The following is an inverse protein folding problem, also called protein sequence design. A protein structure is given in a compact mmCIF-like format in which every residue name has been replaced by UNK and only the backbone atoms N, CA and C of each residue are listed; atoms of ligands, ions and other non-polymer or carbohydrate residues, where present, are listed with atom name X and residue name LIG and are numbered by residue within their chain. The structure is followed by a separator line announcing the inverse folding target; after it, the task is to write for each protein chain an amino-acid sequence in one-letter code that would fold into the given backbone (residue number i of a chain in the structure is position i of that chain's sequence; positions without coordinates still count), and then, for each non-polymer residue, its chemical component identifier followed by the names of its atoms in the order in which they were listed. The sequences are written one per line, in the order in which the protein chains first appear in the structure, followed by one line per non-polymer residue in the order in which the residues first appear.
data_IF_063206735034
#
_entry.id   IF_063206735034
#
_cell.length_a   1.000
_cell.length_b   1.000
_cell.length_c   1.000
_cell.angle_alpha   90.00
_cell.angle_beta   90.00
_cell.angle_gamma   90.00
#
_symmetry.space_group_name_H-M   'P 1'
#
loop_
_entity.id
_entity.type
_entity.pdbx_description
1 polymer ?
#
# COMPACT_ATOMS: atom_id res chain seq x y z
N UNK A 1 -3.92 -21.02 -9.02
CA UNK A 1 -2.28 -20.36 -9.21
C UNK A 1 -2.93 -19.77 -10.84
N UNK A 2 -2.73 -18.07 -11.06
CA UNK A 2 -2.43 -17.73 -11.61
C UNK A 2 -1.59 -16.60 -12.04
N UNK A 3 -0.22 -16.51 -12.95
CA UNK A 3 0.88 -15.61 -12.52
C UNK A 3 0.80 -14.67 -13.59
N UNK A 4 0.41 -13.31 -13.84
CA UNK A 4 0.36 -12.26 -15.09
C UNK A 4 1.86 -11.73 -14.95
N UNK A 5 2.33 -11.59 -16.27
CA UNK A 5 3.59 -10.54 -16.09
C UNK A 5 3.48 -9.71 -17.05
N UNK A 6 3.66 -8.32 -16.85
CA UNK A 6 3.88 -7.12 -17.42
C UNK A 6 4.96 -6.65 -17.89
N UNK A 7 5.74 -6.78 -18.59
CA UNK A 7 6.62 -6.02 -19.07
C UNK A 7 7.29 -5.13 -19.61
N UNK A 8 7.61 -4.22 -18.26
CA UNK A 8 8.01 -2.81 -18.98
C UNK A 8 9.61 -2.45 -19.06
N UNK A 9 10.04 -2.37 -20.21
CA UNK A 9 11.60 -1.91 -20.47
C UNK A 9 11.61 -0.37 -20.27
N UNK A 10 12.63 -0.56 -19.53
CA UNK A 10 12.95 0.70 -18.86
C UNK A 10 14.45 0.15 -17.92
N UNK A 11 15.82 0.70 -17.68
CA UNK A 11 17.30 0.49 -17.42
C UNK A 11 16.90 0.84 -15.67
N UNK A 12 17.45 -0.21 -14.83
CA UNK A 12 17.86 -0.59 -13.67
C UNK A 12 16.78 -0.22 -12.70
N UNK A 13 16.84 -1.31 -12.21
CA UNK A 13 15.99 -1.65 -10.59
C UNK A 13 14.74 -2.80 -11.19
N UNK A 14 14.40 -3.62 -10.93
CA UNK A 14 13.54 -4.54 -11.45
C UNK A 14 12.85 -4.21 -9.75
N UNK A 15 11.62 -3.52 -9.65
CA UNK A 15 10.58 -3.74 -8.16
C UNK A 15 9.72 -4.49 -8.46
N UNK A 16 9.49 -5.94 -8.10
CA UNK A 16 8.47 -6.78 -7.58
C UNK A 16 7.45 -6.54 -6.85
N UNK A 17 6.42 -6.33 -7.13
CA UNK A 17 5.21 -5.99 -5.78
C UNK A 17 4.52 -7.39 -5.81
N UNK A 18 4.82 -8.02 -5.03
CA UNK A 18 3.93 -9.12 -4.47
C UNK A 18 3.03 -8.09 -3.42
N UNK A 19 1.77 -8.83 -4.03
CA UNK A 19 0.49 -8.31 -3.15
C UNK A 19 0.08 -9.60 -2.71
N UNK A 20 0.53 -10.25 -1.08
CA UNK A 20 -0.45 -11.23 -0.62
C UNK A 20 -1.32 -10.58 -0.05
N UNK A 21 -2.87 -10.99 -0.86
CA UNK A 21 -4.10 -11.41 -0.41
C UNK A 21 -4.73 -12.12 0.48
N UNK A 22 -4.23 -12.39 1.69
CA UNK A 22 -5.09 -13.08 2.89
C UNK A 22 -6.46 -12.54 3.30
N UNK A 23 -7.19 -13.20 3.00
CA UNK A 23 -8.71 -13.07 3.40
C UNK A 23 -9.13 -13.85 4.45
N UNK A 24 -9.57 -13.61 5.85
CA UNK A 24 -10.20 -14.14 6.46
C UNK A 24 -10.53 -14.11 7.75
N UNK A 25 -11.80 -13.07 8.72
CA UNK A 25 -12.07 -13.31 9.82
C UNK A 25 -11.32 -14.23 10.72
N UNK A 26 -11.06 -13.58 11.72
CA UNK A 26 -11.35 -14.04 13.57
C UNK A 26 -10.66 -13.78 14.51
N UNK A 27 -10.65 -13.41 15.82
CA UNK A 27 -10.47 -13.38 17.08
C UNK A 27 -9.47 -14.83 17.69
N UNK A 28 -8.63 -14.38 18.16
CA UNK A 28 -7.82 -14.55 19.27
C UNK A 28 -8.62 -15.98 20.46
N UNK A 29 -7.91 -16.39 21.72
CA UNK A 29 -6.38 -16.44 21.81
C UNK A 29 -5.99 -17.72 22.20
N UNK A 30 -4.57 -18.30 22.51
CA UNK A 30 -3.89 -18.53 24.05
C UNK A 30 -3.11 -20.29 23.79
N UNK A 31 -2.18 -20.12 23.52
CA UNK A 31 -1.08 -21.31 24.09
C UNK A 31 -0.87 -22.44 24.36
N UNK A 32 0.14 -23.08 23.74
CA UNK A 32 1.04 -24.22 24.64
C UNK A 32 1.45 -24.99 23.45
N UNK A 33 3.22 -25.16 23.90
CA UNK A 33 4.17 -25.65 23.22
C UNK A 33 3.99 -27.29 23.73
N UNK A 34 4.45 -28.17 22.11
CA UNK A 34 5.07 -29.85 22.36
C UNK A 34 5.61 -29.63 21.45
N UNK A 35 7.14 -29.68 21.28
CA UNK A 35 8.61 -30.11 20.53
C UNK A 35 8.99 -31.14 19.96
N UNK A 36 9.60 -31.05 19.06
CA UNK A 36 11.29 -32.01 18.26
C UNK A 36 10.15 -32.74 16.88
N UNK A 37 10.98 -33.09 15.79
CA UNK A 37 12.10 -34.13 15.87
C UNK A 37 12.90 -33.29 14.52
N UNK A 38 14.43 -32.57 15.00
CA UNK A 38 15.42 -33.56 14.45
C UNK A 38 15.76 -33.34 13.03
N UNK A 39 16.70 -33.56 11.76
CA UNK A 39 18.01 -33.49 12.10
C UNK A 39 18.63 -33.18 10.64
N UNK A 40 19.93 -32.85 10.74
CA UNK A 40 21.34 -32.47 9.96
C UNK A 40 22.02 -31.69 10.26
N UNK A 41 23.05 -31.66 11.51
CA UNK A 41 24.32 -32.63 11.15
C UNK A 41 25.71 -31.91 10.16
N UNK A 42 26.55 -31.02 10.44
CA UNK A 42 27.84 -31.75 10.11
C UNK A 42 28.37 -29.64 9.25
N UNK A 43 29.02 -29.60 10.07
CA UNK A 43 30.29 -29.53 11.26
C UNK A 43 31.53 -28.68 11.47
N UNK A 44 31.63 -28.08 12.89
CA UNK A 44 32.67 -27.55 13.14
C UNK A 44 33.72 -26.79 12.79
N UNK A 45 33.83 -25.99 13.08
CA UNK A 45 35.48 -25.28 14.18
C UNK A 45 35.23 -24.46 15.19
N UNK A 46 35.43 -25.01 16.91
CA UNK A 46 35.06 -24.87 17.86
C UNK A 46 35.89 -23.53 18.24
N UNK A 47 35.71 -22.91 19.29
CA UNK A 47 36.64 -22.53 20.45
C UNK A 47 35.74 -22.39 21.58
N UNK A 48 36.07 -22.83 22.76
CA UNK A 48 35.09 -23.05 24.17
C UNK A 48 34.80 -21.93 24.70
N UNK A 49 33.63 -21.36 24.70
CA UNK A 49 33.02 -20.49 26.05
C UNK A 49 32.32 -21.21 26.97
N UNK A 50 32.60 -21.07 28.65
CA UNK A 50 31.69 -21.74 29.13
C UNK A 50 30.67 -21.42 29.88
N UNK A 51 29.47 -22.00 30.05
CA UNK A 51 28.37 -21.59 30.27
C UNK A 51 27.17 -21.01 31.15
N UNK A 52 26.81 -20.15 31.02
CA UNK A 52 25.67 -19.46 31.94
C UNK A 52 24.30 -19.19 31.42
N UNK A 53 23.55 -20.11 31.71
CA UNK A 53 22.34 -20.36 31.37
C UNK A 53 21.25 -18.89 31.83
N UNK A 54 19.73 -18.71 31.37
CA UNK A 54 19.39 -17.42 30.82
C UNK A 54 18.37 -17.19 32.56
N UNK A 55 18.35 -16.32 32.91
CA UNK A 55 17.96 -15.17 33.22
C UNK A 55 17.32 -14.25 31.96
N UNK A 56 15.65 -14.75 31.90
CA UNK A 56 14.73 -13.68 31.59
C UNK A 56 14.04 -12.98 32.92
N UNK A 57 14.43 -11.40 32.60
CA UNK A 57 13.59 -10.73 33.65
C UNK A 57 12.66 -9.77 32.48
N UNK A 58 11.57 -10.08 32.70
CA UNK A 58 10.71 -9.14 31.94
C UNK A 58 10.45 -7.78 32.64
N UNK A 59 10.21 -6.37 32.19
CA UNK A 59 9.20 -5.50 31.98
C UNK A 59 9.71 -4.61 33.63
N UNK A 60 11.08 -3.75 33.52
CA UNK A 60 10.37 -2.59 34.35
C UNK A 60 11.61 -1.81 33.73
N UNK A 61 11.06 -0.16 33.65
CA UNK A 61 12.38 0.73 32.73
C UNK A 61 13.65 0.75 33.68
N UNK A 62 14.68 1.39 33.10
CA UNK A 62 15.86 1.39 33.52
C UNK A 62 15.78 2.43 33.78
N UNK A 63 15.61 2.93 35.30
CA UNK A 63 16.26 3.81 35.98
C UNK A 63 17.86 3.87 35.78
N UNK A 64 18.15 4.93 35.28
CA UNK A 64 19.68 5.41 34.54
C UNK A 64 20.06 5.70 36.20
N UNK A 65 20.71 4.42 36.99
CA UNK A 65 21.81 4.24 37.20
C UNK A 65 22.56 5.90 38.04
N UNK A 66 22.18 6.52 38.55
CA UNK A 66 22.81 7.30 39.54
C UNK A 66 24.33 7.17 40.44
N UNK A 67 24.52 5.23 39.77
CA UNK A 67 25.84 4.64 40.27
C UNK A 67 26.95 5.10 39.17
N UNK A 68 26.78 5.18 38.33
CA UNK A 68 27.75 5.57 36.71
C UNK A 68 28.23 6.93 37.17
N UNK A 69 27.78 7.67 37.52
CA UNK A 69 28.59 9.09 38.08
C UNK A 69 29.51 9.46 38.72
N UNK A 70 29.44 8.07 39.48
CA UNK A 70 30.32 7.75 40.98
C UNK A 70 31.30 7.29 41.13
N UNK A 71 31.37 6.70 40.39
CA UNK A 71 32.37 5.78 39.72
C UNK A 71 33.75 5.98 39.24
N UNK A 72 33.84 7.33 38.60
CA UNK A 72 34.72 7.84 38.41
C UNK A 72 35.79 8.78 39.03
N UNK A 73 35.13 9.36 39.55
CA UNK A 73 36.13 10.38 41.07
C UNK A 73 36.42 9.28 42.05
N UNK A 74 35.84 8.59 42.25
CA UNK A 74 36.00 7.96 43.24
C UNK A 74 37.16 7.02 43.27
N UNK A 75 38.03 6.76 42.45
CA UNK A 75 39.28 6.42 41.86
C UNK A 75 40.26 7.27 41.93
N UNK A 76 39.88 8.28 41.87
CA UNK A 76 41.28 9.48 41.65
C UNK A 76 41.19 9.87 43.11
N UNK A 77 40.21 9.40 44.03
CA UNK A 77 40.65 9.55 45.88
C UNK A 77 41.40 8.53 46.03
N UNK A 78 41.15 7.35 45.69
CA UNK A 78 41.62 5.99 46.03
C UNK A 78 43.37 5.61 45.37
N UNK A 79 43.38 6.21 44.53
CA UNK A 79 45.23 6.09 43.70
C UNK A 79 45.85 7.16 43.99
N UNK A 80 45.43 8.60 44.26
CA UNK A 80 46.17 9.64 44.91
C UNK A 80 46.71 9.17 46.42
N UNK A 81 46.81 8.45 47.35
CA UNK A 81 47.50 7.25 48.26
C UNK A 81 49.12 6.93 47.33
N UNK A 82 48.59 6.42 46.34
CA UNK A 82 50.10 5.44 45.76
C UNK A 82 50.96 6.09 45.20
N UNK A 83 50.87 7.02 44.43
CA UNK A 83 52.54 7.82 43.72
C UNK A 83 53.61 7.25 45.12
N UNK A 84 54.45 7.41 44.36
CA UNK A 84 56.15 7.03 44.84
C UNK A 84 56.14 8.84 45.48
N UNK A 85 55.94 9.53 44.94
CA UNK A 85 56.29 10.88 45.47
C UNK A 85 55.01 11.38 46.90
N UNK A 86 54.14 10.25 47.08
CA UNK A 86 54.00 10.59 48.35
C UNK A 86 54.95 9.34 49.60
N UNK A 87 55.91 9.22 49.33
CA UNK A 87 56.37 8.26 50.15
C UNK A 87 57.50 8.85 50.81
N UNK A 88 57.69 10.03 50.14
CA UNK A 88 59.07 11.14 50.47
C UNK A 88 58.34 12.27 51.30
N UNK A 89 57.06 12.32 51.59
CA UNK A 89 56.29 13.52 52.53
C UNK A 89 56.05 12.88 54.04
N UNK A 90 57.03 11.66 54.07
CA UNK A 90 57.37 11.07 56.02
C UNK A 90 58.56 11.85 56.32
N UNK A 91 59.06 13.01 55.52
CA UNK A 91 59.86 13.65 56.76
C UNK A 91 59.62 14.88 56.82
N UNK A 92 60.15 15.42 58.66
CA UNK A 92 59.47 16.35 59.05
C UNK A 92 60.20 18.06 58.57
N UNK A 93 61.30 17.88 57.69
CA UNK A 93 61.18 19.44 57.02
C UNK A 93 61.83 19.26 55.55
N UNK A 94 60.72 19.95 55.12
CA UNK A 94 61.02 19.92 53.39
C UNK A 94 61.88 21.23 52.68
N UNK A 95 63.05 21.33 52.18
CA UNK A 95 63.31 22.35 51.22
C UNK A 95 62.72 22.90 50.36
N UNK A 96 62.13 23.63 49.73
CA UNK A 96 61.67 24.63 48.86
C UNK A 96 61.47 23.58 47.39
N UNK A 97 62.83 23.37 46.69
CA UNK A 97 63.38 22.28 45.69
C UNK A 97 62.59 21.12 45.78
N UNK A 98 62.53 20.40 46.91
CA UNK A 98 62.03 19.44 47.25
C UNK A 98 60.42 19.45 47.55
N UNK A 99 59.96 20.20 47.67
CA UNK A 99 58.57 20.79 47.61
C UNK A 99 58.22 20.77 46.22
N UNK A 100 58.99 21.84 45.25
CA UNK A 100 58.83 21.46 44.06
C UNK A 100 58.77 20.74 43.20
N UNK A 101 59.48 19.77 43.62
CA UNK A 101 59.67 18.30 42.85
C UNK A 101 58.53 17.43 43.34
N UNK A 102 58.12 17.40 44.42
CA UNK A 102 56.26 16.47 44.81
C UNK A 102 55.57 17.15 44.36
N UNK A 103 55.51 18.64 44.38
CA UNK A 103 54.60 19.31 43.20
C UNK A 103 54.48 18.90 41.38
N UNK A 104 55.33 18.85 41.14
CA UNK A 104 55.65 18.85 39.63
C UNK A 104 55.01 17.55 39.39
N UNK A 105 55.82 16.27 40.58
CA UNK A 105 55.35 14.64 40.52
C UNK A 105 53.59 14.70 40.74
N UNK A 106 53.29 15.66 41.27
CA UNK A 106 51.75 15.40 41.69
C UNK A 106 51.15 15.92 39.91
N UNK A 107 51.23 17.37 39.80
CA UNK A 107 50.98 17.34 38.71
C UNK A 107 50.84 16.71 37.30
N UNK A 108 52.03 15.57 37.21
CA UNK A 108 52.19 14.77 36.43
C UNK A 108 51.30 13.83 36.72
N UNK A 109 50.93 13.10 37.71
CA UNK A 109 50.21 11.78 38.44
C UNK A 109 48.50 12.30 38.08
N UNK A 110 47.99 14.12 38.27
CA UNK A 110 47.01 14.31 38.44
C UNK A 110 46.80 14.55 36.41
N UNK A 111 47.42 14.68 36.08
CA UNK A 111 47.89 15.14 34.18
C UNK A 111 47.04 13.75 33.47
N UNK A 112 48.18 12.90 33.94
CA UNK A 112 48.00 11.81 33.69
C UNK A 112 46.51 10.82 33.63
N UNK A 113 46.05 10.88 34.82
CA UNK A 113 44.83 10.30 35.02
C UNK A 113 43.67 10.80 34.60
N UNK A 114 43.61 12.42 34.75
CA UNK A 114 42.78 13.51 34.11
C UNK A 114 42.52 13.08 32.98
N UNK A 115 43.49 12.60 31.75
CA UNK A 115 44.21 12.23 30.87
C UNK A 115 43.04 11.06 30.29
N UNK A 116 43.49 9.57 30.94
CA UNK A 116 43.05 8.86 31.08
C UNK A 116 41.49 8.41 31.24
N UNK A 117 41.23 8.89 31.76
CA UNK A 117 39.54 8.99 32.48
C UNK A 117 38.69 10.10 31.63
N UNK A 118 39.33 11.13 30.66
CA UNK A 118 38.54 11.67 29.43
C UNK A 118 38.54 10.82 28.65
N UNK A 119 39.63 9.84 28.36
CA UNK A 119 39.67 8.84 27.27
C UNK A 119 39.01 8.02 27.19
N UNK A 120 38.84 6.98 28.68
CA UNK A 120 38.48 6.42 29.03
C UNK A 120 36.09 6.98 28.83
N UNK A 121 36.19 7.59 29.45
CA UNK A 121 34.87 8.94 28.93
C UNK A 121 34.54 8.63 27.80
N UNK A 122 35.26 9.32 27.13
CA UNK A 122 35.14 9.03 25.71
C UNK A 122 34.74 7.73 25.07
N UNK A 123 35.52 6.99 24.93
CA UNK A 123 35.51 5.60 24.60
C UNK A 123 33.86 5.23 24.85
N UNK A 124 33.32 4.70 26.40
CA UNK A 124 32.28 4.74 26.76
C UNK A 124 30.97 5.34 26.42
N UNK A 125 31.59 6.83 26.17
CA UNK A 125 30.16 7.17 25.79
C UNK A 125 29.97 6.54 24.45
N UNK A 126 31.08 6.88 23.05
CA UNK A 126 30.65 6.37 22.12
C UNK A 126 30.68 4.66 21.97
N UNK A 127 30.95 3.74 22.65
CA UNK A 127 30.29 2.45 22.64
C UNK A 127 28.75 2.68 23.25
N UNK A 128 28.36 3.17 24.24
CA UNK A 128 26.70 3.87 25.10
C UNK A 128 25.93 4.12 23.33
N UNK A 129 26.35 4.92 22.55
CA UNK A 129 25.81 5.75 21.29
C UNK A 129 25.67 4.98 20.45
N UNK A 130 26.83 3.65 20.14
CA UNK A 130 26.60 2.51 19.26
C UNK A 130 25.99 1.40 19.80
N UNK A 131 25.33 1.22 21.07
CA UNK A 131 24.49 0.56 21.47
C UNK A 131 23.18 1.20 21.38
N UNK A 132 23.12 2.25 21.67
CA UNK A 132 21.66 2.84 21.21
C UNK A 132 21.06 3.01 19.85
N UNK A 133 22.55 3.09 18.77
CA UNK A 133 21.87 3.23 17.85
C UNK A 133 21.66 1.54 17.14
N UNK A 134 21.80 0.69 17.56
CA UNK A 134 21.65 -0.55 17.17
C UNK A 134 20.89 -1.20 18.10
N UNK A 135 20.41 -0.52 19.13
CA UNK A 135 18.74 -0.57 19.68
C UNK A 135 17.46 0.10 18.47
N UNK A 136 17.37 1.10 18.17
CA UNK A 136 16.73 2.07 17.61
C UNK A 136 16.44 0.95 16.34
N UNK A 137 17.55 0.91 15.57
CA UNK A 137 17.61 0.01 13.98
C UNK A 137 17.06 -1.00 14.18
N UNK A 138 17.31 -1.99 15.44
CA UNK A 138 16.24 -3.08 15.38
C UNK A 138 14.77 -2.70 15.87
N UNK A 139 14.23 -1.85 16.10
CA UNK A 139 12.83 -0.66 16.80
C UNK A 139 12.97 -0.07 15.60
N UNK A 140 13.36 0.31 14.32
CA UNK A 140 13.02 0.67 13.25
C UNK A 140 12.73 2.20 13.52
N UNK A 141 12.95 2.69 13.89
CA UNK A 141 12.98 4.11 14.81
C UNK A 141 14.10 5.28 13.58
N UNK A 142 13.53 5.57 12.89
CA UNK A 142 14.34 7.35 12.70
C UNK A 142 14.84 7.77 13.44
N UNK A 143 16.39 8.19 13.80
CA UNK A 143 16.64 9.14 14.35
C UNK A 143 16.94 10.31 13.64
N UNK A 144 16.57 11.31 14.44
CA UNK A 144 17.17 12.25 13.80
C UNK A 144 18.37 13.43 14.71
N UNK A 145 19.41 13.56 14.21
CA UNK A 145 20.14 14.81 15.11
C UNK A 145 20.09 15.81 14.82
N UNK A 146 19.46 16.72 15.87
CA UNK A 146 19.68 17.93 15.37
C UNK A 146 21.10 18.91 16.24
N UNK A 147 21.67 19.51 15.44
CA UNK A 147 22.84 19.79 15.54
C UNK A 147 23.31 21.09 15.96
N UNK A 148 21.54 21.52 15.93
CA UNK A 148 21.57 23.32 16.25
C UNK A 148 21.35 23.38 17.65
N UNK A 149 21.08 22.53 18.23
CA UNK A 149 20.78 23.00 19.91
C UNK A 149 22.50 22.54 20.30
N UNK A 150 23.27 21.53 20.18
CA UNK A 150 24.61 21.52 20.34
C UNK A 150 25.68 22.67 19.90
N UNK A 151 25.06 23.52 18.75
CA UNK A 151 26.18 24.54 18.54
C UNK A 151 25.72 25.93 18.76
N UNK A 152 24.84 26.07 20.20
CA UNK A 152 24.21 27.03 20.18
C UNK A 152 25.61 28.09 21.31
N UNK A 153 25.94 28.71 20.16
CA UNK A 153 27.19 29.67 20.29
C UNK A 153 26.86 30.81 21.44
N UNK A 154 25.72 31.10 22.26
CA UNK A 154 25.16 32.05 23.31
C UNK A 154 25.81 31.30 23.91
N UNK A 155 24.95 30.57 24.27
CA UNK A 155 25.11 29.09 25.82
C UNK A 155 26.47 29.11 25.79
N UNK A 156 27.22 28.77 25.01
CA UNK A 156 29.03 28.57 25.42
C UNK A 156 29.52 29.48 25.39
N UNK A 157 29.56 30.46 24.83
CA UNK A 157 29.75 32.25 25.56
C UNK A 157 29.44 32.53 26.66
N UNK A 158 28.20 32.27 27.23
CA UNK A 158 27.75 31.93 28.51
C UNK A 158 28.24 31.33 29.57
N UNK A 159 29.03 30.04 29.35
CA UNK A 159 29.38 28.73 29.96
C UNK A 159 30.71 29.85 29.88
N UNK A 160 31.11 29.91 28.79
CA UNK A 160 32.85 30.44 29.10
C UNK A 160 33.14 31.80 29.93
N UNK A 161 31.93 32.51 29.98
CA UNK A 161 31.62 33.99 31.00
C UNK A 161 31.80 33.62 31.99
N UNK A 162 30.81 32.36 32.54
CA UNK A 162 30.74 32.15 33.96
C UNK A 162 32.25 31.93 34.29
N UNK A 163 32.97 30.75 33.75
CA UNK A 163 34.28 30.14 34.13
C UNK A 163 35.03 31.10 34.25
N UNK A 164 34.97 32.22 33.34
CA UNK A 164 35.89 33.40 33.55
C UNK A 164 35.80 34.25 34.49
N UNK A 165 34.50 34.07 34.97
CA UNK A 165 33.78 35.30 36.37
C UNK A 165 34.32 34.47 37.30
N UNK A 166 34.33 33.14 37.80
CA UNK A 166 34.64 32.26 38.50
C UNK A 166 36.48 32.06 38.91
N UNK A 167 37.24 32.58 37.80
CA UNK A 167 38.97 32.27 37.59
C UNK A 167 39.18 34.13 38.04
N UNK A 168 38.66 35.00 37.52
CA UNK A 168 38.98 35.97 38.32
C UNK A 168 38.76 36.76 39.37
N UNK A 169 37.48 35.99 40.26
CA UNK A 169 37.28 36.34 41.69
C UNK A 169 38.43 36.04 42.57
N UNK A 170 38.95 35.40 42.19
CA UNK A 170 40.46 34.38 43.41
C UNK A 170 41.28 35.59 43.22
N UNK A 171 41.60 36.29 42.31
CA UNK A 171 42.62 37.21 42.16
C UNK A 171 43.11 38.90 42.65
N UNK A 172 42.15 38.83 43.11
CA UNK A 172 42.08 40.38 44.39
C UNK A 172 42.74 39.81 45.75
N UNK A 173 43.83 40.18 46.21
CA UNK A 173 44.80 40.01 47.37
C UNK A 173 43.57 41.37 48.23
N UNK A 174 43.53 40.59 49.74
CA UNK A 174 42.36 41.30 50.47
C UNK A 174 43.83 42.42 51.56
N UNK A 175 43.20 43.61 50.95
CA UNK A 175 43.64 44.64 52.14
C UNK A 175 42.39 44.94 52.26
N UNK A 176 42.30 44.80 53.51
CA UNK A 176 42.20 45.59 55.06
C UNK A 176 40.82 46.35 54.85
N UNK A 177 39.06 45.75 55.41
CA UNK A 177 38.94 46.41 56.27
C UNK A 177 37.71 45.16 57.23
N UNK A 178 38.40 45.18 58.71
CA UNK A 178 37.44 44.43 59.18
C UNK A 178 36.66 45.74 60.15
N UNK A 179 35.79 45.75 59.17
CA UNK A 179 34.88 45.87 60.00
C UNK A 179 33.51 44.59 59.60
N UNK A 180 33.80 44.01 60.59
CA UNK A 180 32.27 42.62 61.00
C UNK A 180 31.39 43.48 60.75
N UNK A 181 30.13 43.52 60.05
CA UNK A 181 28.95 43.84 60.47
C UNK A 181 28.60 42.67 61.65
N UNK A 182 28.41 43.18 62.67
CA UNK A 182 27.57 42.40 63.68
C UNK A 182 26.32 42.07 63.09
N UNK A 183 26.91 40.18 62.79
CA UNK A 183 25.59 39.49 62.38
C UNK A 183 24.54 39.86 63.30
N UNK A 184 23.29 40.03 62.57
CA UNK A 184 22.16 40.98 63.14
C UNK A 184 21.40 38.86 63.13
N UNK A 185 20.81 38.85 64.30
CA UNK A 185 20.56 36.99 63.81
C UNK A 185 19.32 37.04 62.82
N UNK A 186 19.47 36.02 62.21
CA UNK A 186 19.17 35.79 60.94
C UNK A 186 17.78 35.91 61.00
N UNK A 187 16.99 36.44 61.06
CA UNK A 187 15.06 36.43 61.45
C UNK A 187 14.75 35.59 60.10
N UNK A 188 14.13 34.68 60.74
CA UNK A 188 13.36 33.53 60.10
C UNK A 188 12.36 33.79 59.05
N UNK A 189 12.76 35.20 58.88
CA UNK A 189 11.59 35.31 57.71
C UNK A 189 12.44 35.30 56.33
N UNK A 190 13.60 35.06 55.85
CA UNK A 190 13.89 35.45 54.79
C UNK A 190 14.34 33.93 53.57
N UNK A 191 14.15 32.71 54.36
CA UNK A 191 13.95 31.56 53.56
C UNK A 191 12.42 31.25 53.84
N UNK A 192 11.64 31.99 54.57
CA UNK A 192 10.84 31.58 54.76
C UNK A 192 10.03 32.29 53.60
N UNK A 193 10.18 33.72 53.65
CA UNK A 193 9.79 34.64 52.41
C UNK A 193 10.03 34.29 50.90
N UNK A 194 11.73 33.88 50.56
CA UNK A 194 11.91 32.98 49.25
C UNK A 194 11.39 31.68 48.69
N UNK A 195 10.66 30.92 50.21
CA UNK A 195 9.97 29.94 49.71
C UNK A 195 8.50 30.08 49.27
N UNK A 196 7.64 30.83 49.94
CA UNK A 196 6.51 31.71 49.90
C UNK A 196 6.18 31.96 48.36
N UNK A 197 7.36 33.19 48.28
CA UNK A 197 7.42 33.59 46.48
C UNK A 197 7.59 32.58 45.95
N UNK A 198 7.74 31.45 45.84
CA UNK A 198 8.47 30.07 44.96
C UNK A 198 7.25 29.48 45.42
N UNK A 199 6.12 29.23 46.48
CA UNK A 199 5.20 28.77 46.39
C UNK A 199 3.82 29.21 45.99
N UNK A 200 4.24 30.65 46.26
CA UNK A 200 3.19 31.76 45.20
C UNK A 200 2.82 31.14 43.88
N UNK A 201 4.14 31.55 42.98
CA UNK A 201 4.84 30.85 41.82
C UNK A 201 4.03 29.93 40.96
N UNK A 202 4.59 28.79 42.20
CA UNK A 202 4.25 27.79 41.31
C UNK A 202 3.34 27.29 41.57
N UNK A 203 1.91 28.10 42.89
CA UNK A 203 0.39 27.91 42.51
C UNK A 203 -0.10 29.03 41.29
N UNK A 204 0.72 30.13 41.41
CA UNK A 204 -0.14 30.66 39.88
C UNK A 204 0.45 29.77 38.44
N UNK A 205 1.27 29.46 38.44
CA UNK A 205 1.70 28.27 37.36
C UNK A 205 0.84 27.05 37.31
N UNK A 206 0.60 26.99 38.67
CA UNK A 206 -0.71 25.35 38.57
C UNK A 206 -1.91 25.81 38.34
N UNK A 207 -2.15 26.77 38.44
CA UNK A 207 -3.86 27.46 38.29
C UNK A 207 -3.47 28.01 36.46
N UNK A 208 -2.59 28.43 35.76
CA UNK A 208 -2.13 28.51 34.74
C UNK A 208 -2.31 27.32 34.13
N UNK A 209 -1.42 26.25 34.43
CA UNK A 209 -1.48 24.74 34.11
C UNK A 209 -3.00 24.31 33.92
N UNK A 210 -3.91 23.94 35.08
CA UNK A 210 -5.44 23.72 35.34
C UNK A 210 -6.32 24.34 34.10
N UNK A 211 -5.85 25.63 34.10
CA UNK A 211 -6.80 26.45 33.19
C UNK A 211 -6.59 26.09 31.93
N UNK A 212 -5.45 25.74 31.05
CA UNK A 212 -4.84 25.21 29.63
C UNK A 212 -5.50 23.53 29.44
N UNK A 213 -5.30 23.12 30.62
CA UNK A 213 -5.68 21.80 30.85
C UNK A 213 -7.44 21.62 30.24
N UNK A 214 -8.18 22.16 30.79
CA UNK A 214 -9.70 22.77 31.09
C UNK A 214 -9.92 23.25 29.56
N UNK A 215 -9.42 23.69 28.84
CA UNK A 215 -9.26 24.34 27.44
C UNK A 215 -9.24 23.39 26.85
N UNK A 216 -8.27 22.95 26.99
CA UNK A 216 -8.01 21.46 26.17
C UNK A 216 -8.69 20.13 26.29
N UNK A 217 -9.51 20.02 27.59
CA UNK A 217 -10.38 19.31 27.43
C UNK A 217 -11.68 19.51 26.68
N UNK A 218 -11.94 20.73 27.14
CA UNK A 218 -13.46 21.26 26.09
C UNK A 218 -13.01 21.17 25.11
N UNK A 219 -12.10 21.73 24.62
CA UNK A 219 -11.62 21.32 22.76
C UNK A 219 -11.66 19.66 22.69
N UNK A 220 -10.99 18.65 23.15
CA UNK A 220 -10.78 17.52 22.64
C UNK A 220 -12.50 16.88 22.60
N UNK A 221 -13.66 17.40 23.81
CA UNK A 221 -14.95 16.60 24.01
C UNK A 221 -15.65 17.48 22.49
N UNK A 222 -15.39 18.67 22.34
CA UNK A 222 -16.11 19.52 21.08
C UNK A 222 -15.90 18.58 19.70
N UNK A 223 -14.48 18.58 19.91
CA UNK A 223 -13.97 17.36 18.47
C UNK A 223 -14.74 16.68 18.35
N UNK A 224 -14.43 15.46 19.40
CA UNK A 224 -14.97 14.47 19.39
C UNK A 224 -16.89 14.59 19.14
N UNK A 225 -17.77 15.26 19.93
CA UNK A 225 -18.76 15.32 18.93
C UNK A 225 -19.06 15.94 17.95
N UNK A 226 -18.20 16.73 17.19
CA UNK A 226 -18.52 17.09 15.87
C UNK A 226 -17.87 15.55 15.13
N UNK A 227 -16.69 15.19 14.91
CA UNK A 227 -16.57 13.84 14.95
C UNK A 227 -17.51 12.71 14.73
N UNK A 228 -18.41 12.83 15.93
CA UNK A 228 -19.35 11.76 16.20
C UNK A 228 -20.68 12.39 15.37
N UNK A 229 -21.20 13.93 15.06
CA UNK A 229 -21.91 13.82 14.29
C UNK A 229 -21.69 14.14 12.72
N UNK A 230 -20.50 14.21 12.60
CA UNK A 230 -19.89 14.13 10.98
C UNK A 230 -20.04 12.48 10.28
N UNK A 231 -19.36 11.74 11.39
CA UNK A 231 -19.27 9.97 10.95
C UNK A 231 -21.19 9.61 11.17
N UNK A 232 -22.23 10.46 12.06
CA UNK A 232 -23.45 10.02 11.78
C UNK A 232 -23.71 10.16 10.26
N UNK A 233 -23.48 12.01 9.68
CA UNK A 233 -23.88 12.27 8.77
C UNK A 233 -23.62 11.36 7.38
N UNK A 234 -22.32 11.22 7.47
CA UNK A 234 -21.22 10.41 6.31
C UNK A 234 -21.82 8.95 6.53
N UNK A 235 -22.60 8.27 7.27
CA UNK A 235 -22.87 6.48 7.06
C UNK A 235 -24.27 7.04 6.54
N UNK A 236 -25.53 8.24 6.83
CA UNK A 236 -26.48 8.21 6.39
C UNK A 236 -26.18 8.72 4.85
N UNK A 237 -25.59 9.14 4.93
CA UNK A 237 -25.44 10.00 3.16
C UNK A 237 -24.76 8.26 2.10
N UNK A 238 -24.11 7.45 2.53
CA UNK A 238 -23.65 6.38 2.25
C UNK A 238 -25.04 5.10 1.99
N UNK A 239 -25.54 5.28 3.01
CA UNK A 239 -27.13 4.38 2.58
C UNK A 239 -27.77 4.80 1.72
N UNK A 240 -28.12 6.20 1.78
CA UNK A 240 -28.58 6.74 0.82
C UNK A 240 -28.34 6.28 -0.58
N UNK A 241 -27.12 6.52 -0.96
CA UNK A 241 -26.79 6.91 -2.22
C UNK A 241 -26.69 5.28 -2.39
N UNK A 242 -26.07 4.18 -1.40
CA UNK A 242 -26.32 2.98 -1.81
C UNK A 242 -27.66 2.34 -2.10
N UNK A 243 -28.81 3.07 -1.33
CA UNK A 243 -30.30 2.56 -1.81
C UNK A 243 -30.43 3.48 -3.08
N UNK A 244 -29.90 4.48 -3.13
CA UNK A 244 -30.48 5.23 -4.74
C UNK A 244 -29.71 4.21 -6.02
N UNK A 245 -29.01 3.81 -5.33
CA UNK A 245 -27.85 3.23 -6.88
C UNK A 245 -29.11 1.78 -7.39
N UNK A 246 -29.02 1.30 -5.90
CA UNK A 246 -29.68 0.09 -6.07
C UNK A 246 -30.69 0.09 -6.59
N UNK A 247 -32.00 1.02 -6.16
CA UNK A 247 -33.30 1.42 -6.88
C UNK A 247 -32.56 1.53 -8.66
N UNK A 248 -31.60 2.43 -8.73
CA UNK A 248 -31.40 2.75 -10.23
C UNK A 248 -30.88 1.56 -10.96
N UNK A 249 -30.14 1.15 -10.13
CA UNK A 249 -29.69 -0.43 -11.11
C UNK A 249 -31.10 -1.44 -11.67
N UNK A 250 -31.69 -1.44 -10.42
CA UNK A 250 -32.94 -2.86 -10.75
C UNK A 250 -34.04 -1.92 -11.70
N UNK A 251 -34.02 -0.95 -11.52
CA UNK A 251 -35.18 -0.18 -12.23
C UNK A 251 -34.78 -0.46 -13.92
N UNK A 252 -32.97 0.06 -13.73
CA UNK A 252 -32.60 0.53 -15.49
C UNK A 252 -32.29 -1.51 -15.70
N UNK A 253 -32.42 -2.63 -15.21
CA UNK A 253 -32.17 -4.10 -15.33
C UNK A 253 -33.34 -4.75 -15.35
N UNK A 254 -34.81 -4.09 -15.00
CA UNK A 254 -36.06 -4.50 -15.40
C UNK A 254 -36.36 -3.70 -16.59
N UNK A 255 -36.31 -1.96 -16.69
CA UNK A 255 -36.61 -1.62 -18.08
C UNK A 255 -35.89 -2.54 -19.06
N UNK A 256 -34.27 -3.02 -19.01
CA UNK A 256 -33.59 -3.73 -20.06
C UNK A 256 -34.41 -5.11 -20.37
N UNK A 257 -34.39 -5.68 -19.30
CA UNK A 257 -35.41 -7.08 -19.20
C UNK A 257 -36.48 -7.05 -20.59
N UNK A 258 -37.69 -6.02 -20.07
CA UNK A 258 -38.72 -6.04 -20.69
C UNK A 258 -38.71 -5.33 -22.41
N UNK A 259 -37.33 -4.23 -22.65
CA UNK A 259 -37.29 -4.29 -23.81
C UNK A 259 -36.92 -5.43 -24.55
N UNK A 260 -36.13 -6.74 -24.15
CA UNK A 260 -35.28 -7.96 -24.92
C UNK A 260 -36.66 -8.46 -24.68
N UNK A 261 -37.71 -8.75 -23.85
CA UNK A 261 -38.47 -9.94 -24.13
C UNK A 261 -39.70 -8.88 -24.95
N UNK A 262 -39.86 -7.62 -25.25
CA UNK A 262 -40.74 -6.84 -26.05
C UNK A 262 -39.94 -7.31 -27.83
N UNK A 263 -38.34 -6.91 -27.87
CA UNK A 263 -38.03 -7.21 -29.16
C UNK A 263 -37.65 -9.03 -29.34
N UNK A 264 -37.49 -9.47 -28.44
CA UNK A 264 -37.61 -11.05 -28.84
C UNK A 264 -38.99 -11.58 -29.15
N UNK A 265 -40.17 -11.58 -28.68
CA UNK A 265 -41.39 -11.20 -29.32
C UNK A 265 -41.64 -11.05 -30.51
N UNK A 266 -41.41 -9.76 -30.41
CA UNK A 266 -41.58 -8.86 -31.97
C UNK A 266 -40.89 -10.09 -32.82
N UNK A 267 -39.62 -10.25 -33.19
CA UNK A 267 -38.91 -10.93 -33.84
C UNK A 267 -38.94 -12.16 -33.96
N UNK A 268 -39.79 -13.06 -33.38
CA UNK A 268 -40.56 -14.41 -32.85
C UNK A 268 -41.92 -14.14 -34.06
N UNK A 269 -42.61 -13.32 -33.84
CA UNK A 269 -43.94 -13.07 -34.42
C UNK A 269 -43.38 -12.63 -35.86
N UNK A 270 -42.55 -11.85 -36.46
CA UNK A 270 -41.74 -11.55 -37.71
C UNK A 270 -41.36 -12.79 -38.63
N UNK A 271 -40.73 -13.37 -37.40
CA UNK A 271 -40.22 -14.91 -38.20
C UNK A 271 -41.22 -16.08 -38.57
N UNK A 272 -42.74 -15.96 -37.46
CA UNK A 272 -43.63 -17.22 -37.52
C UNK A 272 -44.10 -16.27 -39.44
N UNK A 273 -44.47 -15.13 -38.90
CA UNK A 273 -45.65 -13.85 -40.34
C UNK A 273 -44.66 -14.33 -41.61
N UNK A 274 -43.38 -14.51 -41.60
CA UNK A 274 -42.56 -14.48 -42.86
C UNK A 274 -42.87 -15.87 -43.57
N UNK A 275 -42.84 -16.79 -42.17
CA UNK A 275 -42.95 -18.32 -42.71
C UNK A 275 -44.27 -18.78 -43.39
N UNK A 276 -45.07 -18.26 -42.29
CA UNK A 276 -46.71 -18.21 -43.10
C UNK A 276 -47.01 -17.99 -44.23
N UNK A 277 -46.61 -16.52 -44.33
CA UNK A 277 -46.64 -15.85 -45.59
C UNK A 277 -45.50 -16.67 -46.78
N UNK A 278 -44.66 -17.26 -46.46
CA UNK A 278 -43.58 -18.31 -47.73
C UNK A 278 -44.58 -19.22 -48.10
N UNK A 279 -45.38 -20.04 -46.77
CA UNK A 279 -45.93 -21.24 -46.87
C UNK A 279 -47.04 -20.89 -47.75
N UNK A 280 -48.57 -19.98 -47.58
CA UNK A 280 -49.16 -19.32 -48.40
C UNK A 280 -48.69 -19.18 -49.86
N UNK A 281 -47.24 -18.83 -49.95
CA UNK A 281 -47.52 -18.42 -51.41
C UNK A 281 -46.46 -19.69 -51.95
N UNK A 282 -45.71 -20.22 -51.52
CA UNK A 282 -46.09 -22.20 -52.26
C UNK A 282 -46.98 -22.56 -52.64
N UNK A 283 -48.29 -22.46 -51.76
CA UNK A 283 -49.17 -23.55 -52.07
C UNK A 283 -50.04 -22.46 -52.94
N UNK A 284 -49.89 -21.18 -53.19
CA UNK A 284 -50.42 -20.81 -54.19
C UNK A 284 -49.92 -20.82 -55.49
N UNK A 285 -48.39 -21.05 -55.61
CA UNK A 285 -47.69 -21.22 -56.58
C UNK A 285 -48.06 -22.79 -57.28
N UNK A 286 -47.97 -23.83 -55.93
CA UNK A 286 -48.24 -25.22 -56.42
C UNK A 286 -49.58 -25.33 -56.70
N UNK A 287 -50.21 -24.74 -56.54
CA UNK A 287 -52.05 -24.33 -56.78
C UNK A 287 -52.11 -23.87 -58.45
N UNK A 288 -51.28 -22.71 -58.65
CA UNK A 288 -51.28 -22.44 -59.58
C UNK A 288 -50.75 -22.80 -60.95
N UNK A 289 -49.48 -23.45 -60.70
CA UNK A 289 -49.33 -24.88 -61.61
C UNK A 289 -49.63 -25.78 -61.99
N UNK A 290 -50.94 -26.61 -60.89
CA UNK A 290 -51.72 -27.47 -61.41
C UNK A 290 -52.97 -26.89 -62.15
N UNK A 291 -52.98 -25.99 -62.23
CA UNK A 291 -54.00 -25.03 -63.35
C UNK A 291 -53.75 -25.10 -63.90
N UNK A 292 -52.47 -24.63 -64.46
CA UNK A 292 -51.76 -24.39 -65.83
C UNK A 292 -51.48 -25.52 -66.25
N UNK A 293 -51.26 -26.63 -65.96
CA UNK A 293 -51.03 -27.98 -66.22
C UNK A 293 -52.51 -28.61 -66.83
N UNK A 294 -53.19 -28.17 -66.02
CA UNK A 294 -54.68 -28.57 -66.48
C UNK A 294 -55.44 -28.00 -67.42
N UNK A 295 -54.96 -26.84 -67.93
CA UNK A 295 -55.20 -25.31 -68.73
C UNK A 295 -54.69 -26.49 -70.26
N UNK A 296 -53.44 -26.46 -70.07
CA UNK A 296 -51.99 -26.62 -70.96
C UNK A 296 -52.50 -28.14 -71.65
N UNK A 297 -53.38 -29.17 -70.89
CA UNK A 297 -53.84 -30.29 -71.21
C UNK A 297 -55.28 -30.44 -71.95
N UNK A 298 -56.25 -29.62 -71.32
CA UNK A 298 -57.79 -28.98 -72.01
C UNK A 298 -57.11 -28.29 -73.59
N UNK A 299 -55.91 -27.76 -73.74
CA UNK A 299 -55.79 -26.77 -74.66
C UNK A 299 -55.17 -28.06 -75.85
N UNK A 300 -54.52 -28.83 -75.47
CA UNK A 300 -54.00 -30.14 -76.20
C UNK A 300 -55.03 -30.69 -77.08
N UNK A 301 -55.94 -31.22 -75.78
CA UNK A 301 -57.36 -31.63 -75.96
C UNK A 301 -58.06 -31.61 -77.48
N UNK A 302 -58.48 -29.60 -77.13
CA UNK A 302 -58.94 -29.02 -78.01
C UNK A 302 -58.21 -28.67 -79.21
N UNK A 303 -57.06 -28.99 -79.30
CA UNK A 303 -56.78 -28.74 -80.37
C UNK A 303 -56.45 -29.89 -81.35
N UNK A 304 -56.09 -31.03 -80.81
CA UNK A 304 -56.55 -32.52 -81.63
C UNK A 304 -57.94 -32.59 -81.91
N UNK A 305 -58.97 -31.97 -81.22
CA UNK A 305 -60.44 -31.94 -81.82
C UNK A 305 -60.30 -31.47 -82.92
N UNK A 306 -60.24 -30.57 -82.56
CA UNK A 306 -60.25 -28.75 -84.14
C UNK A 306 -59.38 -29.73 -85.04
N UNK A 307 -58.39 -30.58 -84.87
CA UNK A 307 -57.74 -30.67 -86.34
C UNK A 307 -58.11 -31.47 -86.67
N UNK A 308 -59.05 -32.76 -86.01
CA UNK A 308 -60.10 -33.90 -86.37
C UNK A 308 -60.92 -33.48 -87.20
N UNK A 309 -61.86 -32.00 -86.35
CA UNK A 309 -62.52 -31.22 -87.39
C UNK A 309 -62.45 -30.75 -88.92
N UNK A 310 -61.14 -29.93 -88.47
CA UNK A 310 -60.54 -29.43 -89.75
C UNK A 310 -60.67 -30.66 -90.85
N UNK A 311 -59.78 -32.03 -90.55
CA UNK A 311 -59.80 -32.81 -91.49
C UNK A 311 -61.06 -33.64 -91.78
N UNK A 312 -61.99 -33.51 -90.96
CA UNK A 312 -63.44 -33.67 -91.35
C UNK A 312 -63.96 -32.62 -92.17
N UNK A 313 -63.69 -31.58 -92.59
CA UNK A 313 -64.18 -30.51 -93.28
C UNK A 313 -64.59 -30.80 -94.86
N UNK A 314 -65.48 -30.68 -95.66
CA UNK A 314 -65.83 -30.64 -97.07
C UNK A 314 -64.31 -29.98 -97.94
N UNK A 315 -64.08 -28.81 -97.59
CA UNK A 315 -63.37 -28.42 -98.47
C UNK A 315 -61.46 -28.92 -98.15
N UNK A 316 -61.57 -29.28 -97.14
CA UNK A 316 -60.15 -29.88 -96.91
C UNK A 316 -60.29 -31.53 -97.02
N UNK A 317 -61.48 -32.63 -96.97
CA UNK A 317 -61.08 -33.37 -97.74
C UNK A 317 -61.43 -33.48 -99.42
N UNK A 318 -62.40 -32.72 -100.13
CA UNK A 318 -62.09 -32.26 -101.47
C UNK A 318 -60.50 -32.03 -101.92
N UNK A 319 -59.97 -31.20 -101.29
CA UNK A 319 -58.64 -30.91 -101.38
C UNK A 319 -57.78 -32.08 -101.27
N UNK A 320 -57.91 -32.90 -100.23
CA UNK A 320 -57.12 -34.19 -100.24
C UNK A 320 -57.44 -35.21 -101.42
N UNK A 321 -58.80 -35.10 -101.78
CA UNK A 321 -59.26 -36.51 -102.87
C UNK A 321 -58.52 -35.46 -104.38
N UNK A 322 -58.48 -34.03 -104.72
CA UNK A 322 -57.69 -33.92 -105.47
C UNK A 322 -56.16 -33.79 -105.78
N UNK A 323 -55.75 -33.67 -104.63
CA UNK A 323 -54.27 -33.88 -104.45
C UNK A 323 -53.76 -35.49 -104.55
N UNK A 324 -54.40 -36.21 -104.13
CA UNK A 324 -54.49 -37.73 -103.89
C UNK A 324 -54.64 -38.24 -105.23
N UNK A 325 -55.83 -37.80 -106.15
CA UNK A 325 -55.82 -38.34 -107.90
C UNK A 325 -55.07 -37.67 -108.45
N UNK A 326 -54.53 -35.94 -108.36
CA UNK A 326 -53.75 -35.47 -108.68
C UNK A 326 -51.71 -36.64 -108.71
N UNK A 327 -51.91 -36.99 -107.58
CA UNK A 327 -50.37 -37.74 -107.19
C UNK A 327 -50.58 -39.37 -107.63
N UNK A 328 -51.51 -40.08 -107.74
CA UNK A 328 -52.02 -41.36 -108.96
C UNK A 328 -52.36 -41.21 -110.30
N UNK A 329 -52.56 -39.94 -110.64
CA UNK A 329 -52.26 -39.64 -112.19
C UNK A 329 -50.75 -39.41 -112.66
N UNK A 330 -50.17 -38.57 -111.67
CA UNK A 330 -48.75 -38.02 -111.80
C UNK A 330 -47.78 -39.24 -111.62
N UNK A 331 -48.09 -40.53 -110.88
CA UNK A 331 -47.97 -41.86 -111.02
C UNK A 331 -48.14 -42.80 -111.95
N UNK A 332 -48.85 -42.33 -112.56
CA UNK A 332 -49.59 -43.16 -113.84
C UNK A 332 -49.05 -43.00 -115.40
N UNK A 333 -48.92 -41.67 -115.16
CA UNK A 333 -47.82 -40.91 -116.14
C UNK A 333 -46.43 -40.95 -116.30
N UNK A 334 -46.30 -41.05 -114.71
CA UNK A 334 -44.56 -41.25 -114.70
C UNK A 334 -44.41 -42.67 -115.34
N UNK A 335 -45.26 -43.89 -114.95
CA UNK A 335 -44.94 -45.40 -115.40
C UNK A 335 -45.32 -45.64 -116.71
N UNK A 336 -46.06 -44.66 -117.27
CA UNK A 336 -46.33 -44.52 -118.66
C UNK A 336 -45.15 -44.10 -119.56
N UNK A 337 -44.74 -43.12 -119.16
CA UNK A 337 -43.74 -42.14 -119.45
C UNK A 337 -42.07 -43.16 -119.56
N UNK A 338 -42.16 -44.16 -118.50
CA UNK A 338 -40.86 -45.03 -117.88
C UNK A 338 -41.26 -46.32 -119.41
N UNK A 339 -42.54 -46.59 -120.31
CA UNK A 339 -42.25 -47.63 -120.99
C UNK A 339 -42.12 -46.69 -122.98
N UNK A 340 -41.72 -45.51 -122.65
CA UNK A 340 -41.09 -44.92 -123.67
C UNK A 340 -39.85 -43.68 -123.84
N UNK A 341 -39.27 -43.90 -122.33
CA UNK A 341 -37.68 -43.97 -122.02
C UNK A 341 -37.13 -45.10 -122.81
N UNK A 342 -37.00 -45.22 -123.76
CA UNK A 342 -36.13 -46.14 -124.34
C UNK A 342 -34.79 -45.87 -123.13
N UNK A 343 -34.17 -47.01 -122.72
CA UNK A 343 -33.22 -47.36 -121.99
C UNK A 343 -32.07 -46.65 -123.16
N UNK A 344 -31.74 -45.09 -122.42
CA UNK A 344 -30.18 -44.33 -122.19
C UNK A 344 -29.67 -44.29 -121.39
#
# INVERSE_FOLDING_TARGET
ETVRVEEGRGKDCVTVKLSLKVGAHRSFPQDSAVGRVAEIAGNDCGVESPPVGPWACHLHPPSLCSICKVRGLRKTVLTFPSSPTFSLLVEETFTADEVSEVLNGLQAVVHSEVESELINTAYTNVLLLRQLFSQAEKWYLKLQTDISELENRELLEQVAEFEKAEFTSSNKKPIIDIIKPKLAPLNEGGTAELLNKEILRLQEENEKLKSRLKTIEIQATEALNEKSKLEKALQDLQLDQGNQKDFIKAQDLSDLENTVATLKSEFEKTLNDKTENQKSLEEKLVTAKHDLLRVQEQLSLAEKELEKKFQQTAAYRNMKEILTRKNDQIKDLRKRLAKYESED
#
